data_IF_840598749805
#
_entry.id   IF_840598749805
#
_cell.length_a   1.000
_cell.length_b   1.000
_cell.length_c   1.000
_cell.angle_alpha   90.00
_cell.angle_beta   90.00
_cell.angle_gamma   90.00
#
_symmetry.space_group_name_H-M   'P 1'
#
loop_
_entity.id
_entity.type
_entity.pdbx_description
1 polymer ?
#
# COMPACT_ATOMS: atom_id res chain seq x y z
N UNK A 1 27.25 -16.37 -14.37
CA UNK A 1 26.36 -15.69 -13.89
C UNK A 1 26.40 -15.15 -12.16
N UNK A 2 26.42 -13.78 -12.13
CA UNK A 2 26.49 -13.02 -10.78
C UNK A 2 24.91 -13.77 -9.77
N UNK A 3 25.02 -14.27 -8.67
CA UNK A 3 24.31 -14.49 -8.14
C UNK A 3 23.27 -13.67 -7.26
N UNK A 4 23.90 -12.85 -7.88
CA UNK A 4 23.30 -11.30 -6.70
C UNK A 4 22.76 -10.57 -7.91
N UNK A 5 22.77 -10.46 -9.36
CA UNK A 5 21.80 -10.39 -10.48
C UNK A 5 20.87 -11.42 -10.50
N UNK A 6 21.03 -12.52 -10.64
CA UNK A 6 19.86 -13.26 -10.74
C UNK A 6 18.37 -13.63 -9.53
N UNK A 7 19.28 -12.73 -8.21
CA UNK A 7 17.93 -12.83 -7.47
C UNK A 7 17.40 -11.66 -7.80
N UNK A 8 18.09 -9.79 -7.67
CA UNK A 8 17.66 -8.76 -7.70
C UNK A 8 16.63 -9.09 -8.96
N UNK A 9 17.11 -9.68 -10.00
CA UNK A 9 16.09 -9.97 -11.37
C UNK A 9 16.63 -8.54 -11.80
N UNK A 10 15.90 -8.49 -13.10
CA UNK A 10 16.37 -6.91 -14.01
C UNK A 10 15.23 -5.98 -13.75
N UNK A 11 16.15 -4.87 -13.92
CA UNK A 11 14.97 -3.47 -14.13
C UNK A 11 14.73 -3.24 -12.45
N UNK A 12 15.13 -4.43 -11.59
CA UNK A 12 14.89 -4.37 -9.98
C UNK A 12 14.49 -2.63 -9.56
N UNK A 13 15.78 -2.08 -9.35
CA UNK A 13 15.47 -0.55 -8.40
C UNK A 13 14.24 0.13 -9.50
N UNK A 14 13.89 0.21 -10.77
CA UNK A 14 12.95 0.72 -11.79
C UNK A 14 11.94 0.38 -10.57
N UNK A 15 11.33 -0.89 -10.73
CA UNK A 15 10.51 -2.05 -10.18
C UNK A 15 10.40 -1.45 -8.72
N UNK A 16 11.26 -1.23 -8.07
CA UNK A 16 11.13 -1.05 -6.74
C UNK A 16 10.54 0.64 -6.38
N UNK A 17 11.00 1.30 -7.31
CA UNK A 17 10.63 3.08 -7.59
C UNK A 17 8.95 2.80 -8.43
N UNK A 18 8.25 2.14 -8.81
CA UNK A 18 7.21 2.01 -9.72
C UNK A 18 6.31 1.83 -8.72
N UNK A 19 6.32 0.66 -7.49
CA UNK A 19 5.79 0.17 -6.61
C UNK A 19 4.83 1.34 -5.71
N UNK A 20 5.45 2.44 -5.10
CA UNK A 20 5.19 3.07 -4.45
C UNK A 20 4.32 4.02 -4.92
N UNK A 21 4.78 4.35 -6.52
CA UNK A 21 4.21 5.55 -7.35
C UNK A 21 2.84 4.71 -7.58
N UNK A 22 2.21 3.63 -7.63
CA UNK A 22 1.55 3.21 -8.67
C UNK A 22 0.68 2.40 -7.26
N UNK A 23 1.08 2.03 -6.42
CA UNK A 23 0.53 1.50 -5.23
C UNK A 23 0.27 2.44 -4.23
N UNK A 24 1.20 3.52 -3.84
CA UNK A 24 0.59 4.98 -3.20
C UNK A 24 -0.31 5.30 -3.86
N UNK A 25 -0.42 5.40 -5.32
CA UNK A 25 -1.60 6.56 -5.80
C UNK A 25 -3.14 6.23 -5.50
N UNK A 26 -3.23 4.44 -5.10
CA UNK A 26 -4.26 3.92 -4.44
C UNK A 26 -4.51 4.67 -2.93
N UNK A 27 -3.79 4.97 -2.00
CA UNK A 27 -3.50 5.23 -0.90
C UNK A 27 -3.93 6.62 -0.83
N UNK A 28 -3.77 8.04 -1.98
CA UNK A 28 -4.14 8.79 -1.80
C UNK A 28 -6.13 9.35 -2.23
N UNK A 29 -5.93 8.03 -3.31
CA UNK A 29 -7.64 8.36 -4.29
C UNK A 29 -8.01 7.80 -2.74
N UNK A 30 -8.14 6.33 -1.90
CA UNK A 30 -8.67 6.02 -0.84
C UNK A 30 -9.27 6.75 0.08
N UNK A 31 -7.89 7.84 0.55
CA UNK A 31 -8.21 8.67 1.69
C UNK A 31 -9.12 9.91 1.22
N UNK A 32 -9.03 9.91 -0.04
CA UNK A 32 -10.44 10.77 -0.17
C UNK A 32 -11.80 10.25 -0.43
N UNK A 33 -11.88 9.13 -0.84
CA UNK A 33 -12.70 8.50 -0.49
C UNK A 33 -13.19 8.34 0.75
N UNK A 34 -12.34 7.70 1.71
CA UNK A 34 -12.67 7.74 3.16
C UNK A 34 -13.32 9.70 3.86
N UNK A 35 -12.36 10.35 3.08
CA UNK A 35 -13.50 11.37 3.96
C UNK A 35 -14.52 11.59 2.85
N UNK A 36 -15.26 11.42 2.39
CA UNK A 36 -16.58 11.58 1.88
C UNK A 36 -17.54 10.41 2.40
N UNK A 37 -16.82 9.22 2.69
CA UNK A 37 -17.68 8.06 4.07
C UNK A 37 -18.20 8.99 4.98
N UNK A 38 -17.22 9.60 5.86
CA UNK A 38 -16.69 10.24 6.84
C UNK A 38 -18.12 11.50 7.04
N UNK A 39 -17.90 12.17 5.92
CA UNK A 39 -19.25 12.65 5.69
C UNK A 39 -20.49 12.82 5.44
N UNK A 40 -20.90 11.41 5.41
CA UNK A 40 -22.50 11.12 5.33
C UNK A 40 -22.22 10.56 4.00
N UNK A 41 -21.76 10.54 2.85
CA UNK A 41 -21.78 11.03 1.56
C UNK A 41 -21.83 9.64 1.05
N UNK A 42 -21.25 8.69 1.41
CA UNK A 42 -20.92 7.65 0.79
C UNK A 42 -21.30 6.09 1.68
N UNK A 43 -22.16 5.13 1.62
CA UNK A 43 -22.13 4.03 2.19
C UNK A 43 -21.23 3.16 2.01
N UNK A 44 -20.98 1.93 3.25
CA UNK A 44 -19.73 1.19 3.34
C UNK A 44 -19.62 0.31 1.97
N UNK A 45 -20.72 -0.57 1.52
CA UNK A 45 -20.40 -1.08 0.30
C UNK A 45 -19.93 -0.42 -0.87
N UNK A 46 -20.48 0.72 -1.33
CA UNK A 46 -20.03 1.62 -2.46
C UNK A 46 -18.58 1.86 -2.07
N UNK A 47 -17.94 2.16 -0.90
CA UNK A 47 -16.16 2.56 -0.55
C UNK A 47 -15.48 1.05 -0.71
N UNK A 48 -16.19 0.22 -0.46
CA UNK A 48 -15.64 -1.04 -0.55
C UNK A 48 -15.49 -1.54 -1.68
N UNK A 49 -16.28 -1.60 -2.52
CA UNK A 49 -16.04 -1.91 -3.95
C UNK A 49 -15.52 -0.97 -4.93
N UNK A 50 -15.59 0.36 -4.67
CA UNK A 50 -14.39 1.05 -4.93
C UNK A 50 -12.88 1.05 -5.00
N UNK A 51 -12.92 0.76 -3.40
CA UNK A 51 -11.14 0.69 -3.11
C UNK A 51 -10.88 -0.67 -3.82
N UNK A 52 -11.63 -1.87 -3.90
CA UNK A 52 -11.17 -2.89 -4.22
C UNK A 52 -11.07 -2.83 -6.09
N UNK A 53 -11.76 -2.32 -6.79
CA UNK A 53 -11.20 -2.39 -7.75
C UNK A 53 -10.43 -2.03 -7.88
N UNK A 54 -10.11 -0.02 -7.41
CA UNK A 54 -9.18 0.53 -7.99
C UNK A 54 -7.87 -0.21 -7.48
N UNK A 55 -7.83 -1.04 -6.17
CA UNK A 55 -6.64 -1.20 -6.14
C UNK A 55 -6.17 -2.81 -6.86
N UNK A 56 -7.22 -3.51 -7.09
CA UNK A 56 -7.12 -4.80 -8.47
C UNK A 56 -6.64 -4.01 -9.69
N UNK A 57 -6.93 -2.62 -10.01
CA UNK A 57 -7.19 -1.77 -11.62
C UNK A 57 -5.30 -2.38 -11.36
N UNK A 58 -4.85 -1.12 -9.85
CA UNK A 58 -3.52 -0.65 -10.12
C UNK A 58 -2.03 -1.68 -10.12
N UNK A 59 -2.85 -2.97 -8.72
CA UNK A 59 -1.64 -4.49 -9.20
C UNK A 59 -1.84 -4.88 -10.37
N UNK A 60 -2.98 -5.10 -11.55
CA UNK A 60 -2.19 -5.69 -12.77
C UNK A 60 -1.82 -4.72 -13.23
N UNK A 61 -2.17 -3.24 -13.59
CA UNK A 61 -0.87 -2.17 -14.35
C UNK A 61 0.17 -2.61 -13.87
N UNK A 62 0.93 -2.50 -12.55
CA UNK A 62 1.81 -2.95 -11.80
C UNK A 62 2.58 -4.78 -12.68
N UNK A 63 1.76 -5.14 -12.65
CA UNK A 63 2.05 -6.38 -12.92
C UNK A 63 2.57 -6.74 -14.73
N UNK A 64 1.39 -5.93 -15.39
CA UNK A 64 1.99 -5.83 -16.59
C UNK A 64 3.34 -4.76 -16.99
N UNK A 65 3.46 -3.57 -16.32
CA UNK A 65 4.70 -3.42 -16.14
C UNK A 65 5.83 -3.78 -15.72
N UNK A 66 5.50 -4.90 -15.22
CA UNK A 66 6.56 -5.73 -14.76
C UNK A 66 7.00 -6.42 -15.78
N UNK A 67 5.94 -6.68 -16.54
CA UNK A 67 6.26 -7.94 -17.69
C UNK A 67 6.79 -6.89 -18.61
N UNK A 68 6.06 -5.81 -19.21
CA UNK A 68 7.06 -5.19 -20.32
C UNK A 68 8.42 -5.21 -19.97
N UNK A 69 8.66 -4.13 -18.79
CA UNK A 69 10.23 -4.20 -18.59
C UNK A 69 11.74 -5.47 -18.66
N UNK A 70 11.02 -6.20 -18.72
CA UNK A 70 11.79 -7.17 -18.78
C UNK A 70 10.92 -8.20 -19.67
N UNK A 71 10.72 -8.09 -21.22
CA UNK A 71 10.34 -8.64 -22.26
C UNK A 71 11.69 -8.57 -23.05
N UNK A 72 12.56 -8.05 -23.17
CA UNK A 72 14.09 -7.88 -23.53
C UNK A 72 15.16 -9.00 -22.33
N UNK A 73 14.52 -9.62 -21.33
CA UNK A 73 15.46 -10.12 -20.24
C UNK A 73 15.79 -11.80 -21.00
N UNK A 74 17.27 -11.96 -20.93
CA UNK A 74 17.53 -13.15 -21.30
C UNK A 74 17.51 -14.66 -20.38
N UNK A 75 16.83 -14.23 -19.03
CA UNK A 75 16.97 -14.63 -18.06
C UNK A 75 15.10 -15.11 -17.59
N UNK A 76 14.41 -15.60 -18.51
CA UNK A 76 12.91 -15.76 -18.31
C UNK A 76 12.42 -17.02 -17.25
N UNK A 77 13.72 -17.98 -17.53
CA UNK A 77 13.12 -18.77 -15.82
C UNK A 77 12.91 -18.44 -14.48
N UNK A 78 14.39 -17.48 -14.44
CA UNK A 78 14.78 -16.58 -12.66
C UNK A 78 13.66 -15.55 -12.96
N UNK A 79 13.35 -14.73 -14.12
CA UNK A 79 12.31 -13.95 -14.20
C UNK A 79 10.48 -13.87 -13.32
N UNK A 80 10.10 -15.41 -13.63
CA UNK A 80 8.64 -15.21 -12.88
C UNK A 80 8.92 -15.50 -11.12
N UNK A 81 10.01 -16.14 -10.42
CA UNK A 81 10.30 -16.23 -9.30
C UNK A 81 10.55 -14.72 -8.89
N UNK A 82 11.61 -14.13 -9.03
CA UNK A 82 11.68 -13.17 -8.72
C UNK A 82 10.82 -11.76 -8.49
N UNK A 83 9.76 -11.88 -9.68
CA UNK A 83 8.98 -10.67 -9.90
C UNK A 83 8.03 -11.27 -9.08
N UNK A 84 7.38 -12.54 -8.63
CA UNK A 84 6.57 -12.81 -7.88
C UNK A 84 6.54 -12.74 -6.61
N UNK A 85 7.87 -12.86 -6.50
CA UNK A 85 8.03 -12.25 -4.72
C UNK A 85 7.76 -11.16 -4.84
N UNK A 86 8.34 -9.83 -5.43
CA UNK A 86 8.50 -8.51 -5.45
C UNK A 86 7.16 -8.39 -5.49
N UNK A 87 6.21 -9.06 -6.50
CA UNK A 87 5.16 -8.19 -6.38
C UNK A 87 4.14 -8.71 -5.60
N UNK A 88 4.36 -9.94 -4.94
CA UNK A 88 3.55 -10.01 -3.27
C UNK A 88 4.18 -9.33 -2.19
N UNK A 89 5.54 -9.06 -2.32
CA UNK A 89 6.10 -8.63 -0.86
C UNK A 89 5.41 -6.83 -1.31
N UNK A 90 5.20 -6.29 -2.66
CA UNK A 90 4.83 -4.77 -2.41
C UNK A 90 3.22 -5.21 -2.33
N UNK A 91 2.56 -5.99 -2.35
CA UNK A 91 0.84 -5.94 -2.26
C UNK A 91 0.80 -6.49 -0.36
N UNK A 92 1.95 -7.05 0.18
CA UNK A 92 2.26 -7.13 1.96
C UNK A 92 2.45 -6.03 2.29
N UNK A 93 3.11 -5.29 1.77
CA UNK A 93 3.62 -3.84 2.24
C UNK A 93 2.05 -2.68 2.84
N UNK A 94 1.42 -2.56 1.44
CA UNK A 94 0.37 -2.57 1.15
C UNK A 94 -0.93 -2.56 2.12
N UNK A 95 -0.59 -3.90 2.53
CA UNK A 95 -1.65 -4.33 3.39
C UNK A 95 -0.86 -4.14 4.99
N UNK A 96 0.02 -3.84 5.06
CA UNK A 96 0.87 -3.24 6.51
C UNK A 96 0.40 -1.68 6.24
N UNK A 97 0.49 -0.95 5.70
CA UNK A 97 0.05 0.28 5.75
C UNK A 97 -1.10 0.95 5.48
N UNK A 98 -1.64 0.31 4.69
CA UNK A 98 -3.53 0.86 4.50
C UNK A 98 -4.07 1.26 5.71
N UNK A 99 -5.24 1.56 6.23
CA UNK A 99 -6.06 1.94 7.21
C UNK A 99 -6.65 1.13 6.93
N UNK A 100 -7.37 0.21 8.67
CA UNK A 100 -8.40 -0.52 8.50
C UNK A 100 -9.60 0.35 8.08
N UNK A 101 -10.15 -0.57 7.66
CA UNK A 101 -11.74 -0.76 6.93
C UNK A 101 -12.48 -2.06 6.99
N UNK A 102 -13.53 -2.56 6.63
CA UNK A 102 -14.00 -3.50 7.07
C UNK A 102 -14.07 -4.17 5.98
N UNK A 103 -13.48 -5.83 6.11
CA UNK A 103 -13.32 -6.43 4.58
C UNK A 103 -12.12 -6.32 3.82
N UNK A 104 -11.31 -5.87 4.72
CA UNK A 104 -9.80 -5.28 4.23
C UNK A 104 -9.17 -6.43 3.37
N UNK A 105 -9.24 -7.88 4.10
CA UNK A 105 -8.71 -9.19 3.67
C UNK A 105 -9.36 -9.48 2.33
N UNK A 106 -10.52 -9.23 1.82
CA UNK A 106 -11.12 -10.10 1.01
C UNK A 106 -11.06 -9.10 -0.63
N UNK A 107 -10.38 -8.29 -0.09
CA UNK A 107 -10.57 -7.14 -1.46
C UNK A 107 -9.22 -7.62 -2.31
N UNK A 108 -8.33 -8.44 -1.99
CA UNK A 108 -7.37 -9.22 -2.95
C UNK A 108 -8.15 -10.81 -3.88
N UNK A 109 -9.41 -11.25 -3.68
CA UNK A 109 -10.30 -12.55 -4.23
C UNK A 109 -9.97 -11.41 -5.54
N UNK A 110 -10.32 -10.43 -6.18
CA UNK A 110 -11.40 -9.99 -7.55
C UNK A 110 -9.32 -10.28 -8.46
N UNK A 111 -8.42 -9.83 -7.67
CA UNK A 111 -7.04 -10.05 -8.28
C UNK A 111 -6.63 -11.47 -8.88
N UNK A 112 -7.20 -12.45 -7.63
CA UNK A 112 -6.79 -13.47 -7.79
C UNK A 112 -7.69 -14.30 -9.13
N UNK A 113 -8.85 -13.86 -8.91
CA UNK A 113 -9.82 -14.36 -10.31
C UNK A 113 -9.07 -14.11 -11.32
N UNK A 114 -8.63 -12.88 -11.21
CA UNK A 114 -7.79 -11.98 -12.77
C UNK A 114 -6.69 -12.49 -13.10
N UNK A 115 -5.79 -12.90 -11.85
CA UNK A 115 -4.38 -13.48 -12.17
C UNK A 115 -4.77 -14.80 -12.75
N UNK A 116 -6.08 -15.49 -11.85
CA UNK A 116 -5.99 -17.22 -12.61
C UNK A 116 -6.34 -17.13 -13.96
N UNK A 117 -7.52 -16.11 -14.22
CA UNK A 117 -7.94 -15.81 -15.78
C UNK A 117 -7.14 -15.72 -16.61
N UNK A 118 -5.88 -15.07 -16.49
CA UNK A 118 -4.09 -14.52 -17.02
C UNK A 118 -3.80 -16.13 -17.28
N UNK A 119 -3.55 -16.63 -15.78
CA UNK A 119 -2.79 -18.10 -16.09
C UNK A 119 -3.30 -18.88 -16.94
N UNK A 120 -4.50 -19.31 -17.17
CA UNK A 120 -5.65 -20.27 -18.24
C UNK A 120 -5.56 -19.53 -19.10
N UNK A 121 -5.25 -18.52 -19.71
CA UNK A 121 -5.50 -17.92 -21.04
C UNK A 121 -4.02 -17.78 -21.79
N UNK A 122 -2.85 -18.01 -21.04
CA UNK A 122 -1.72 -18.13 -21.59
C UNK A 122 -1.07 -19.61 -21.72
N UNK A 123 -1.42 -20.23 -20.33
CA UNK A 123 -1.11 -21.79 -20.41
C UNK A 123 -1.82 -22.54 -20.76
N UNK A 124 -3.02 -22.28 -20.99
CA UNK A 124 -4.19 -23.26 -21.10
C UNK A 124 -4.51 -23.96 -19.42
N UNK A 125 -5.32 -24.89 -19.73
CA UNK A 125 -6.03 -25.65 -18.60
C UNK A 125 -5.13 -26.90 -18.49
N UNK A 126 -4.59 -27.14 -17.15
CA UNK A 126 -3.75 -28.51 -16.65
C UNK A 126 -4.35 -28.69 -15.17
N UNK A 127 -4.76 -29.80 -14.77
CA UNK A 127 -4.93 -29.60 -13.36
C UNK A 127 -3.93 -29.48 -12.52
N UNK A 128 -2.35 -30.28 -12.53
CA UNK A 128 -1.16 -30.05 -11.85
C UNK A 128 -0.78 -28.71 -11.84
N UNK A 129 -1.11 -27.86 -12.91
CA UNK A 129 -0.43 -26.51 -12.39
C UNK A 129 -1.96 -25.73 -12.55
N UNK A 130 -2.44 -25.49 -12.63
CA UNK A 130 -4.48 -25.35 -11.54
C UNK A 130 -3.90 -25.28 -10.32
N UNK A 131 -3.53 -26.37 -9.66
CA UNK A 131 -3.65 -27.09 -8.60
C UNK A 131 -2.86 -25.93 -7.83
N UNK A 132 -1.47 -26.15 -8.26
CA UNK A 132 -0.40 -25.54 -7.76
C UNK A 132 -0.58 -23.76 -7.64
N UNK A 133 -1.35 -23.13 -8.65
CA UNK A 133 -1.50 -22.10 -8.53
C UNK A 133 -3.17 -21.81 -8.02
N UNK A 134 -4.05 -22.50 -7.56
CA UNK A 134 -5.28 -21.97 -6.57
C UNK A 134 -4.37 -22.11 -4.87
N UNK A 135 -3.89 -23.32 -5.08
CA UNK A 135 -3.27 -23.19 -3.46
C UNK A 135 -1.95 -22.00 -3.61
N UNK A 136 -1.84 -21.69 -4.30
CA UNK A 136 -0.54 -20.54 -3.82
C UNK A 136 -1.75 -19.46 -3.77
N UNK A 137 -2.27 -19.40 -4.37
CA UNK A 137 -3.23 -18.01 -3.83
C UNK A 137 -4.30 -18.16 -3.29
N UNK A 138 -4.17 -19.30 -2.46
CA UNK A 138 -5.01 -19.40 -1.36
C UNK A 138 -4.15 -19.14 -0.07
N UNK A 139 -3.25 -19.51 -0.58
CA UNK A 139 -2.08 -19.31 0.98
C UNK A 139 -1.48 -17.86 0.82
N UNK A 140 -1.44 -17.26 -0.40
CA UNK A 140 -1.47 -15.87 -0.22
C UNK A 140 -2.55 -15.04 0.78
N UNK A 141 -3.62 -15.66 0.27
CA UNK A 141 -5.36 -14.97 1.09
C UNK A 141 -4.15 -15.29 2.59
N UNK A 142 -4.34 -16.24 2.86
CA UNK A 142 -4.13 -16.86 4.43
C UNK A 142 -3.23 -15.84 4.68
N UNK A 143 -2.07 -15.79 4.18
CA UNK A 143 -1.17 -14.86 4.28
C UNK A 143 -1.48 -13.16 5.11
N UNK A 144 -2.22 -12.69 3.90
CA UNK A 144 -3.01 -12.02 3.97
C UNK A 144 -3.47 -11.28 5.09
N UNK A 145 -4.73 -11.81 5.70
CA UNK A 145 -5.57 -12.12 6.52
C UNK A 145 -4.93 -12.12 7.78
N UNK A 146 -3.55 -12.54 7.95
CA UNK A 146 -2.44 -12.73 9.23
C UNK A 146 -2.22 -11.54 8.93
N UNK A 147 -1.91 -10.98 8.02
CA UNK A 147 -1.16 -9.21 8.45
C UNK A 147 -2.41 -8.53 8.27
N UNK A 148 -3.41 -8.34 8.17
CA UNK A 148 -4.37 -7.54 8.35
C UNK A 148 -5.17 -7.70 9.63
N UNK A 149 -5.59 -8.76 10.10
CA UNK A 149 -5.55 -9.31 11.17
C UNK A 149 -5.04 -8.85 12.82
N UNK A 150 -3.55 -8.88 12.54
CA UNK A 150 -2.77 -8.92 13.39
C UNK A 150 -1.64 -7.38 13.00
N UNK A 151 -2.19 -6.37 12.32
CA UNK A 151 -1.29 -5.48 11.80
C UNK A 151 -0.48 -4.95 12.49
N UNK A 152 -0.95 -4.56 13.67
CA UNK A 152 -0.45 -3.75 14.96
C UNK A 152 1.03 -4.48 15.53
N UNK A 153 0.35 -5.49 15.70
CA UNK A 153 2.05 -6.66 16.06
C UNK A 153 2.87 -7.10 15.09
N UNK A 154 2.38 -6.87 13.65
CA UNK A 154 3.49 -7.53 12.49
C UNK A 154 4.60 -6.20 12.69
N UNK A 155 3.91 -5.33 12.55
CA UNK A 155 4.51 -3.95 12.32
C UNK A 155 5.72 -3.36 13.28
N UNK A 156 5.68 -3.75 14.69
CA UNK A 156 6.24 -3.34 15.91
C UNK A 156 7.13 -5.11 15.55
N UNK A 157 7.02 -6.23 15.93
CA UNK A 157 7.95 -7.14 15.62
C UNK A 157 8.82 -7.70 14.56
N UNK A 158 10.12 -7.13 14.66
CA UNK A 158 10.97 -7.76 12.87
C UNK A 158 11.09 -9.18 12.67
N UNK A 159 10.72 -10.26 13.50
CA UNK A 159 11.13 -11.36 13.21
C UNK A 159 9.91 -12.11 12.51
N UNK A 160 8.44 -11.12 12.23
CA UNK A 160 7.55 -11.66 11.94
C UNK A 160 7.81 -11.04 10.59
N UNK A 161 8.85 -10.02 9.99
CA UNK A 161 9.23 -9.74 8.29
C UNK A 161 9.67 -10.72 7.82
N UNK A 162 10.60 -11.45 8.80
CA UNK A 162 11.17 -12.83 8.23
C UNK A 162 9.95 -14.18 8.06
N UNK A 163 9.33 -14.02 8.88
CA UNK A 163 7.98 -15.18 8.92
C UNK A 163 6.96 -14.82 7.79
N UNK A 164 7.05 -13.27 7.58
CA UNK A 164 5.81 -13.54 6.31
C UNK A 164 6.89 -13.65 4.74
N UNK A 165 8.13 -13.25 4.71
CA UNK A 165 9.36 -13.25 4.04
C UNK A 165 9.19 -14.97 3.81
N UNK A 166 9.15 -16.07 4.46
CA UNK A 166 9.44 -17.60 4.16
C UNK A 166 7.51 -18.19 3.52
N UNK A 167 6.60 -17.09 3.94
CA UNK A 167 5.17 -17.07 3.28
C UNK A 167 5.57 -17.23 2.01
N UNK A 168 6.04 -15.38 1.80
CA UNK A 168 6.33 -15.29 0.59
C UNK A 168 7.01 -16.28 -0.73
N UNK A 169 8.49 -16.75 0.20
CA UNK A 169 9.04 -17.62 -1.11
C UNK A 169 8.36 -19.02 -1.15
N UNK A 170 7.54 -19.63 -0.22
CA UNK A 170 6.82 -20.54 -0.45
C UNK A 170 5.63 -20.37 -1.88
N UNK A 171 4.72 -19.37 -1.49
CA UNK A 171 4.26 -19.02 -2.63
C UNK A 171 4.40 -18.60 -3.83
N UNK A 172 5.61 -17.97 -4.02
CA UNK A 172 6.49 -18.05 -5.24
C UNK A 172 7.14 -19.11 -5.91
N UNK A 173 7.24 -19.97 -4.60
CA UNK A 173 8.00 -21.63 -5.69
C UNK A 173 6.57 -21.99 -5.90
N UNK A 174 5.80 -22.21 -5.03
CA UNK A 174 4.09 -22.78 -5.57
C UNK A 174 4.12 -22.79 -7.09
N UNK A 175 3.91 -21.04 -7.34
CA UNK A 175 3.64 -20.81 -8.24
C UNK A 175 4.68 -21.34 -9.79
N UNK A 176 6.04 -20.90 -9.51
CA UNK A 176 6.82 -21.34 -10.44
C UNK A 176 7.09 -22.64 -10.64
N UNK A 177 7.17 -23.68 -9.46
CA UNK A 177 6.70 -25.61 -9.81
C UNK A 177 5.38 -25.64 -10.86
N UNK A 178 4.80 -24.71 -10.97
CA UNK A 178 3.39 -25.07 -12.07
C UNK A 178 4.30 -25.26 -13.37
N UNK A 179 5.39 -24.68 -13.74
CA UNK A 179 5.74 -24.58 -14.71
C UNK A 179 7.38 -25.15 -14.93
N UNK A 180 8.15 -24.77 -14.23
CA UNK A 180 9.68 -25.01 -13.66
C UNK A 180 9.82 -25.90 -12.97
N UNK A 181 11.63 -26.02 -13.19
CA UNK A 181 12.32 -26.81 -11.79
C UNK A 181 12.59 -25.74 -10.75
N UNK A 182 12.89 -26.78 -9.93
CA UNK A 182 12.89 -25.90 -8.30
C UNK A 182 14.62 -25.70 -7.90
N UNK A 183 14.68 -24.50 -7.16
CA UNK A 183 16.23 -24.08 -7.05
C UNK A 183 16.16 -23.58 -5.52
N UNK A 184 16.68 -24.07 -5.05
CA UNK A 184 17.21 -24.11 -3.44
C UNK A 184 17.96 -22.79 -3.25
N UNK A 185 19.05 -22.40 -4.32
CA UNK A 185 19.70 -20.90 -4.08
C UNK A 185 18.93 -19.65 -4.88
N UNK A 186 17.75 -19.51 -5.47
CA UNK A 186 17.26 -18.63 -5.79
C UNK A 186 16.15 -18.11 -4.96
N UNK A 187 15.60 -19.58 -3.98
CA UNK A 187 14.89 -19.13 -2.76
C UNK A 187 15.74 -18.67 -1.75
N UNK A 188 16.74 -19.17 -1.29
CA UNK A 188 17.21 -18.16 -0.41
C UNK A 188 17.06 -16.75 -0.63
N UNK A 189 17.84 -16.55 -1.74
CA UNK A 189 17.73 -15.30 -2.43
C UNK A 189 16.97 -14.09 -2.13
N UNK A 190 15.63 -14.90 -2.41
CA UNK A 190 14.31 -14.32 -2.67
C UNK A 190 13.54 -14.28 -1.31
N UNK A 191 14.18 -15.12 0.07
CA UNK A 191 13.73 -14.49 1.00
C UNK A 191 14.32 -13.66 1.43
N UNK A 192 15.73 -13.20 1.30
CA UNK A 192 16.82 -12.55 1.50
C UNK A 192 16.07 -11.00 1.33
N UNK A 193 16.02 -11.20 -0.08
CA UNK A 193 14.93 -9.71 -0.75
C UNK A 193 14.27 -9.32 -0.13
N UNK A 194 13.11 -10.25 -0.08
CA UNK A 194 11.67 -9.75 0.35
C UNK A 194 11.75 -9.82 1.77
N UNK A 195 12.83 -10.15 2.55
CA UNK A 195 12.69 -9.77 3.89
C UNK A 195 13.81 -8.30 4.58
N UNK A 196 14.47 -7.95 3.41
CA UNK A 196 15.03 -6.50 3.18
C UNK A 196 14.26 -5.72 2.81
N UNK A 197 13.38 -5.52 1.94
CA UNK A 197 12.45 -4.82 1.36
C UNK A 197 11.21 -4.70 2.33
N UNK A 198 10.67 -5.40 3.00
CA UNK A 198 9.67 -5.37 4.52
C UNK A 198 10.82 -4.75 5.83
N UNK A 199 11.66 -4.64 5.95
CA UNK A 199 12.68 -3.95 6.85
C UNK A 199 12.72 -2.83 6.26
N UNK A 200 13.07 -2.46 5.06
CA UNK A 200 13.12 -1.07 4.53
C UNK A 200 11.93 -0.58 4.72
N UNK A 201 11.18 -0.77 4.15
CA UNK A 201 9.92 -0.44 4.21
C UNK A 201 8.95 0.21 6.00
N UNK A 202 9.85 -0.28 7.02
CA UNK A 202 9.59 0.28 8.42
C UNK A 202 10.55 1.84 8.30
N UNK A 203 11.70 1.29 7.71
CA UNK A 203 12.77 2.36 7.91
C UNK A 203 11.90 3.58 7.55
N UNK A 204 11.55 3.58 5.83
CA UNK A 204 10.44 4.48 4.97
C UNK A 204 9.23 4.80 5.70
N UNK A 205 8.48 4.15 6.86
CA UNK A 205 7.36 4.57 7.21
C UNK A 205 7.68 5.32 8.50
N UNK A 206 8.59 5.25 9.20
CA UNK A 206 9.28 5.83 10.19
C UNK A 206 9.61 7.27 9.40
N UNK A 207 10.31 7.20 8.76
CA UNK A 207 10.92 8.70 8.48
C UNK A 207 9.52 9.49 8.11
N UNK A 208 8.59 8.74 6.92
CA UNK A 208 7.66 9.51 6.68
C UNK A 208 7.02 10.02 8.22
N UNK A 209 6.85 9.19 9.19
CA UNK A 209 6.27 10.06 10.48
C UNK A 209 7.14 11.13 10.62
N UNK A 210 8.01 10.95 11.05
CA UNK A 210 8.94 11.87 11.39
C UNK A 210 8.29 13.73 10.65
N UNK A 211 8.72 13.05 9.15
CA UNK A 211 7.95 14.31 8.08
C UNK A 211 6.61 14.98 8.26
N UNK A 212 5.65 13.79 8.39
CA UNK A 212 4.11 14.11 9.25
C UNK A 212 4.18 15.07 10.31
N UNK A 213 4.84 14.69 11.03
CA UNK A 213 4.88 15.29 12.72
C UNK A 213 5.77 17.06 12.41
N UNK A 214 6.96 17.10 11.66
CA UNK A 214 7.22 18.30 11.61
C UNK A 214 6.45 19.30 10.40
N UNK A 215 5.67 18.82 9.49
CA UNK A 215 5.09 19.37 8.79
C UNK A 215 3.67 19.91 10.04
N UNK A 216 3.34 18.81 10.79
CA UNK A 216 1.75 19.24 11.84
C UNK A 216 2.40 20.34 12.57
N UNK A 217 3.37 20.48 13.28
CA UNK A 217 4.41 21.28 13.93
C UNK A 217 4.38 22.76 13.20
N UNK A 218 5.16 22.58 12.35
CA UNK A 218 5.17 23.90 11.09
C UNK A 218 3.96 24.42 10.47
N UNK A 219 2.70 23.84 10.79
CA UNK A 219 1.17 23.93 10.06
C UNK A 219 0.60 24.46 11.67
N UNK A 220 1.00 24.23 12.61
CA UNK A 220 0.14 24.39 13.79
C UNK A 220 1.07 26.29 13.95
N UNK A 221 2.10 26.59 13.71
CA UNK A 221 3.16 27.27 13.60
C UNK A 221 2.65 28.44 12.83
N UNK A 222 2.14 28.52 11.55
CA UNK A 222 1.71 29.30 10.70
C UNK A 222 0.29 29.74 10.85
N UNK A 223 -0.40 28.94 11.67
CA UNK A 223 -1.75 29.34 12.59
C UNK A 223 -1.80 30.87 13.31
N UNK A 224 -0.60 30.98 13.77
CA UNK A 224 -0.71 31.81 15.23
C UNK A 224 0.04 33.11 14.86
N UNK A 225 -0.45 33.62 14.99
CA UNK A 225 -0.09 35.57 15.42
C UNK A 225 1.13 35.58 15.87
N UNK A 226 2.50 36.07 15.45
CA UNK A 226 3.48 36.07 15.87
C UNK A 226 3.28 37.31 17.26
N UNK A 227 2.69 37.99 16.80
CA UNK A 227 2.68 39.17 18.16
C UNK A 227 2.17 39.11 19.61
N UNK A 228 0.52 38.21 19.26
CA UNK A 228 -0.27 37.74 20.51
C UNK A 228 -0.34 36.60 20.44
N UNK A 229 0.32 35.45 20.25
CA UNK A 229 0.01 34.49 20.26
C UNK A 229 -1.24 33.78 19.74
N UNK A 230 -2.18 34.36 19.82
CA UNK A 230 -3.83 33.97 19.23
C UNK A 230 -3.67 33.25 17.72
N UNK A 231 -4.88 32.38 17.37
CA UNK A 231 -4.55 32.36 15.88
C UNK A 231 -5.15 33.12 14.71
N UNK A 232 -4.36 33.46 13.95
CA UNK A 232 -4.41 34.20 12.91
C UNK A 232 -5.85 33.97 12.26
N UNK A 233 -6.17 34.83 11.14
CA UNK A 233 -7.15 35.49 9.88
C UNK A 233 -7.29 34.34 9.25
N UNK A 234 -6.31 33.56 8.71
CA UNK A 234 -6.67 32.49 8.38
C UNK A 234 -7.38 31.30 9.24
N UNK A 235 -6.17 31.11 10.46
CA UNK A 235 -7.63 29.86 10.87
C UNK A 235 -8.40 29.93 11.44
N UNK A 236 -8.76 31.27 11.86
CA UNK A 236 -10.27 31.76 12.16
C UNK A 236 -11.35 31.51 10.84
N UNK A 237 -11.32 31.97 9.54
CA UNK A 237 -11.75 31.17 8.48
C UNK A 237 -11.96 29.73 8.42
N UNK A 238 -10.75 28.88 8.75
CA UNK A 238 -10.83 27.56 8.28
C UNK A 238 -11.92 27.13 9.04
N UNK A 239 -11.50 27.61 10.67
CA UNK A 239 -12.62 26.94 11.69
C UNK A 239 -13.75 27.54 11.75
N UNK A 240 -14.02 28.71 10.96
CA UNK A 240 -15.53 29.24 11.00
C UNK A 240 -16.47 28.41 9.32
N UNK A 241 -15.67 28.41 8.57
CA UNK A 241 -16.13 27.30 7.60
C UNK A 241 -16.86 26.15 7.67
N UNK A 242 -16.05 25.12 8.64
CA UNK A 242 -15.80 24.01 9.43
C UNK A 242 -17.12 23.96 10.14
N UNK A 243 -17.38 25.25 11.73
CA UNK A 243 -18.23 25.16 12.43
C UNK A 243 -19.77 25.56 10.90
N UNK A 244 -20.31 26.38 10.01
CA UNK A 244 -20.73 26.59 9.40
C UNK A 244 -21.39 25.32 8.46
N UNK A 245 -20.54 24.62 7.90
CA UNK A 245 -20.96 23.67 7.47
C UNK A 245 -21.35 22.17 8.36
N UNK A 246 -20.87 22.62 9.87
CA UNK A 246 -20.98 21.17 10.51
C UNK A 246 -22.77 20.95 10.88
N UNK A 247 -23.48 19.95 10.81
CA UNK A 247 -24.82 19.46 11.12
C UNK A 247 -24.87 19.76 12.25
N UNK A 248 -23.79 19.54 12.88
CA UNK A 248 -24.07 18.91 14.70
C UNK A 248 -23.99 20.46 15.43
N UNK A 249 -23.53 21.46 15.22
CA UNK A 249 -23.47 22.79 15.34
C UNK A 249 -24.13 23.74 15.40
N UNK A 250 -25.64 24.28 15.21
CA UNK A 250 -26.57 25.15 14.27
C UNK A 250 -26.29 26.44 14.91
N UNK A 251 -26.12 26.59 16.24
CA UNK A 251 -26.00 28.05 16.50
C UNK A 251 -24.51 28.10 17.33
N UNK A 252 -23.85 29.12 17.19
CA UNK A 252 -22.57 29.70 17.35
C UNK A 252 -23.17 31.14 17.93
N UNK A 253 -22.35 32.07 18.37
CA UNK A 253 -22.13 33.70 18.21
C UNK A 253 -20.95 33.82 17.84
N UNK A 254 -20.51 34.91 17.50
CA UNK A 254 -19.33 35.41 17.37
C UNK A 254 -19.08 37.06 18.04
N UNK A 255 -17.73 36.77 18.60
CA UNK A 255 -17.63 38.33 19.12
C UNK A 255 -16.73 38.86 18.33
N UNK A 256 -16.79 40.67 17.96
CA UNK A 256 -15.26 41.06 17.56
C UNK A 256 -15.02 41.94 18.30
N UNK A 257 -13.38 42.45 18.67
CA UNK A 257 -13.09 43.37 19.54
C UNK A 257 -11.80 43.90 18.73
N UNK A 258 -12.20 45.44 18.77
CA UNK A 258 -11.36 46.11 18.24
C UNK A 258 -10.43 47.21 19.37
N UNK A 259 -9.56 47.95 18.97
CA UNK A 259 -8.72 48.60 19.76
C UNK A 259 -8.96 49.93 19.63
N UNK A 260 -9.68 50.75 20.22
CA UNK A 260 -10.35 52.29 19.96
C UNK A 260 -9.00 52.59 20.11
N UNK A 261 -9.01 53.80 19.08
CA UNK A 261 -7.12 54.49 18.72
C UNK A 261 -6.02 54.41 18.42
N UNK A 262 -6.18 53.01 17.75
CA UNK A 262 -4.80 51.95 17.42
C UNK A 262 -3.73 53.12 16.71
N UNK A 263 -3.79 54.08 16.05
CA UNK A 263 -3.55 55.03 15.48
C UNK A 263 -3.13 56.35 16.06
N UNK A 264 -2.78 56.75 16.66
CA UNK A 264 -2.44 58.25 17.37
C UNK A 264 -2.40 58.68 16.25
N UNK A 265 -2.76 60.36 15.79
CA UNK A 265 -3.20 60.69 14.53
C UNK A 265 -1.26 61.33 14.88
#
# INVERSE_FOLDING_TARGET
>A
MNVISTVLGDNFFIKILLIPTILGLNFLIKNTIQRKYSRGEMGVKKEWIISTTLFTISAVILKVLFVELDILSPNTNTYLLNDSALYFTAICICYMTIGYYKYMEYSVLILFLVYYYFFIYFWGFELQSSFFVILSLFLFWSLIFVIARYRKIVIKKYYLYFSISMGIGIIAELLCLSEFAFSFELVIGVLLKSTALLALNKVVSKLLGIVIEEFSELKEQSYIDELTGVSNIRKFYEVLEQLLHNKTFRHFSLALFDIDSFKST
#
